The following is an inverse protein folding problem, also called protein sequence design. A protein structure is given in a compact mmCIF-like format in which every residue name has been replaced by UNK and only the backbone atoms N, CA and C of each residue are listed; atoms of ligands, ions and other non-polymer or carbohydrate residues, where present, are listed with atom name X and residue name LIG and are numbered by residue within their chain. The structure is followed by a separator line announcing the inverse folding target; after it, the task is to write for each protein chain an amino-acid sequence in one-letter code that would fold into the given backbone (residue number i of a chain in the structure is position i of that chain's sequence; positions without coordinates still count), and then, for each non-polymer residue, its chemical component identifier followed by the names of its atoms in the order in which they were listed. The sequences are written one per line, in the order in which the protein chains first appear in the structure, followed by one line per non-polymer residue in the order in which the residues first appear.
data_IF_464788753218
#
_entry.id   IF_464788753218
#
_cell.length_a   1.000
_cell.length_b   1.000
_cell.length_c   1.000
_cell.angle_alpha   90.00
_cell.angle_beta   90.00
_cell.angle_gamma   90.00
#
_symmetry.space_group_name_H-M   'P 1'
#
loop_
_entity.id
_entity.type
_entity.pdbx_description
1 polymer ?
#
# COMPACT_ATOMS: atom_id res chain seq x y z
N UNK A 1 -13.35 5.06 -16.04
CA UNK A 1 -12.46 4.41 -15.66
C UNK A 1 -10.83 5.73 -16.27
N UNK A 2 -10.08 6.10 -15.25
CA UNK A 2 -9.01 6.66 -15.18
C UNK A 2 -8.19 5.87 -16.57
N UNK A 3 -8.00 6.53 -17.47
CA UNK A 3 -6.75 6.25 -18.49
C UNK A 3 -5.55 6.85 -18.46
N UNK A 4 -4.28 5.66 -17.87
CA UNK A 4 -3.30 6.34 -17.65
C UNK A 4 -2.72 6.44 -19.04
N UNK A 5 -1.73 7.37 -19.38
CA UNK A 5 -1.27 7.92 -20.68
C UNK A 5 -0.68 6.44 -21.89
N UNK A 6 0.51 5.79 -20.56
CA UNK A 6 0.90 4.72 -21.16
C UNK A 6 0.56 3.59 -21.36
N UNK A 7 -0.99 3.39 -20.95
CA UNK A 7 -1.68 2.39 -20.94
C UNK A 7 -2.70 2.40 -22.27
N UNK A 8 -2.84 3.21 -22.88
CA UNK A 8 -3.50 3.77 -24.39
C UNK A 8 -3.34 2.61 -25.39
N UNK A 9 -1.77 1.84 -25.74
CA UNK A 9 -2.19 0.40 -26.68
C UNK A 9 -2.88 -0.36 -25.68
N UNK A 10 -2.57 -0.50 -24.56
CA UNK A 10 -3.39 -1.83 -24.33
C UNK A 10 -5.32 -1.72 -24.33
N UNK A 11 -5.40 -0.52 -23.94
CA UNK A 11 -6.89 0.37 -24.28
C UNK A 11 -7.21 -0.16 -25.44
N UNK A 12 -6.60 0.14 -26.54
CA UNK A 12 -7.10 0.32 -27.88
C UNK A 12 -7.21 -1.24 -28.54
N UNK A 13 -6.65 -2.39 -27.89
CA UNK A 13 -6.76 -3.29 -28.18
C UNK A 13 -7.62 -4.30 -27.38
N UNK A 14 -7.69 -3.90 -26.11
CA UNK A 14 -9.05 -4.09 -25.65
C UNK A 14 -10.51 -4.11 -26.47
N UNK A 15 -10.39 -2.79 -26.60
CA UNK A 15 -11.47 -2.61 -27.96
C UNK A 15 -11.86 -3.43 -28.79
N UNK A 16 -10.22 -3.44 -29.49
CA UNK A 16 -10.70 -4.11 -30.66
C UNK A 16 -10.50 -5.74 -30.68
N UNK A 17 -10.22 -6.24 -29.07
CA UNK A 17 -10.96 -7.84 -29.04
C UNK A 17 -12.29 -7.77 -28.75
N UNK A 18 -13.06 -6.59 -28.08
CA UNK A 18 -14.43 -6.65 -27.56
C UNK A 18 -15.39 -6.58 -28.98
N UNK A 19 -14.63 -5.60 -30.01
CA UNK A 19 -15.40 -5.64 -31.18
C UNK A 19 -15.34 -6.99 -32.12
N UNK A 20 -14.50 -7.33 -31.90
CA UNK A 20 -14.25 -9.19 -32.48
C UNK A 20 -15.07 -9.89 -32.04
N UNK A 21 -14.88 -10.12 -30.51
CA UNK A 21 -16.37 -10.83 -29.64
C UNK A 21 -17.45 -10.41 -30.21
N UNK A 22 -18.04 -8.98 -30.18
CA UNK A 22 -19.61 -8.86 -30.28
C UNK A 22 -19.82 -8.63 -32.06
N UNK A 23 -18.45 -8.86 -33.14
CA UNK A 23 -19.12 -9.28 -34.16
C UNK A 23 -19.22 -11.16 -34.28
N UNK A 24 -18.31 -11.70 -34.33
CA UNK A 24 -18.70 -12.63 -34.03
C UNK A 24 -19.95 -13.46 -33.53
N UNK A 25 -20.41 -12.84 -32.44
CA UNK A 25 -21.61 -13.24 -31.35
C UNK A 25 -22.51 -12.58 -32.26
N UNK A 26 -22.83 -11.43 -32.97
CA UNK A 26 -23.99 -10.95 -33.92
C UNK A 26 -23.97 -11.29 -35.47
N UNK A 27 -22.71 -11.65 -36.14
CA UNK A 27 -23.06 -12.24 -37.58
C UNK A 27 -22.51 -14.04 -37.75
N UNK A 28 -23.01 -14.78 -35.97
CA UNK A 28 -22.89 -16.22 -36.23
C UNK A 28 -21.81 -16.95 -36.71
N UNK A 29 -20.58 -15.80 -37.17
CA UNK A 29 -19.07 -16.20 -37.98
C UNK A 29 -17.94 -16.61 -36.82
N UNK A 30 -17.39 -17.69 -37.13
CA UNK A 30 -16.61 -18.31 -36.09
C UNK A 30 -15.03 -17.51 -36.28
N UNK A 31 -14.75 -16.48 -35.50
CA UNK A 31 -13.36 -15.83 -35.21
C UNK A 31 -12.84 -15.70 -34.05
N UNK A 32 -12.68 -17.44 -33.87
CA UNK A 32 -11.57 -18.05 -32.95
C UNK A 32 -9.95 -17.74 -32.60
N UNK A 33 -9.54 -17.98 -33.95
CA UNK A 33 -8.88 -17.59 -34.70
C UNK A 33 -7.78 -15.97 -34.67
N UNK A 34 -8.80 -15.08 -34.76
CA UNK A 34 -8.52 -13.65 -35.08
C UNK A 34 -8.34 -13.40 -33.70
N UNK A 35 -9.68 -13.72 -32.96
CA UNK A 35 -9.43 -13.00 -31.36
C UNK A 35 -8.33 -13.74 -30.87
N UNK A 36 -7.96 -14.64 -30.95
CA UNK A 36 -6.72 -15.53 -30.26
C UNK A 36 -5.53 -15.09 -30.58
N UNK A 37 -5.65 -14.69 -31.64
CA UNK A 37 -4.22 -13.57 -32.06
C UNK A 37 -4.40 -12.44 -31.84
N UNK A 38 -5.05 -11.52 -31.42
CA UNK A 38 -5.43 -10.25 -30.86
C UNK A 38 -5.01 -10.26 -29.10
N UNK A 39 -5.77 -11.11 -28.82
CA UNK A 39 -5.43 -11.68 -26.98
C UNK A 39 -4.20 -12.12 -26.83
N UNK A 40 -3.48 -12.44 -27.65
CA UNK A 40 -2.18 -12.95 -27.28
C UNK A 40 -1.02 -11.40 -27.52
N UNK A 41 -1.71 -10.72 -28.70
CA UNK A 41 -0.98 -9.48 -28.94
C UNK A 41 -1.12 -8.69 -27.79
N UNK A 42 -2.50 -8.57 -27.20
CA UNK A 42 -3.02 -7.85 -25.85
C UNK A 42 -2.20 -8.41 -24.75
N UNK A 43 -1.98 -9.77 -24.26
CA UNK A 43 -1.02 -9.99 -23.25
C UNK A 43 0.35 -9.73 -23.69
N UNK A 44 0.87 -9.82 -24.59
CA UNK A 44 1.97 -9.13 -25.08
C UNK A 44 2.82 -7.79 -24.53
N UNK A 45 1.71 -7.01 -25.34
CA UNK A 45 2.05 -5.53 -24.84
C UNK A 45 1.70 -5.35 -23.71
N UNK A 46 1.03 -5.70 -23.24
CA UNK A 46 0.74 -5.49 -21.18
C UNK A 46 1.96 -5.48 -20.89
N UNK A 47 2.24 -7.22 -20.79
CA UNK A 47 3.63 -7.41 -20.25
C UNK A 47 4.97 -6.78 -20.81
N UNK A 48 5.15 -6.20 -21.83
CA UNK A 48 6.28 -5.65 -22.09
C UNK A 48 6.05 -3.82 -21.39
N UNK A 49 4.49 -3.62 -21.63
CA UNK A 49 4.80 -1.86 -20.83
C UNK A 49 4.63 -2.08 -19.51
N UNK A 50 4.38 -3.14 -18.67
CA UNK A 50 4.34 -3.13 -17.23
C UNK A 50 5.97 -3.48 -16.73
N UNK A 51 6.80 -4.52 -17.54
CA UNK A 51 7.81 -4.66 -17.32
C UNK A 51 9.02 -3.85 -17.21
N UNK A 52 8.60 -2.58 -17.85
CA UNK A 52 9.75 -1.62 -18.46
C UNK A 52 8.82 -0.16 -17.73
N UNK A 53 8.22 -0.05 -16.62
CA UNK A 53 7.35 1.25 -16.07
C UNK A 53 8.61 1.94 -15.67
N UNK A 54 8.32 3.14 -16.10
CA UNK A 54 9.55 4.41 -15.01
C UNK A 54 8.57 4.50 -13.48
N UNK A 55 9.47 5.05 -12.73
CA UNK A 55 9.33 5.47 -11.28
C UNK A 55 7.99 6.37 -11.57
N UNK A 56 7.89 7.20 -12.54
CA UNK A 56 6.80 8.06 -12.53
C UNK A 56 5.62 7.33 -12.85
N UNK A 57 5.28 6.66 -13.73
CA UNK A 57 4.40 5.48 -14.18
C UNK A 57 3.87 4.29 -12.94
N UNK A 58 4.79 4.31 -11.90
CA UNK A 58 4.39 3.42 -10.66
C UNK A 58 3.76 3.84 -9.79
N UNK A 59 3.84 5.50 -9.61
CA UNK A 59 3.52 6.56 -9.06
C UNK A 59 2.01 6.79 -9.30
N UNK A 60 1.84 6.63 -10.47
CA UNK A 60 0.67 6.99 -11.31
C UNK A 60 -0.61 5.76 -11.13
N UNK A 61 0.11 4.56 -11.58
CA UNK A 61 -0.17 3.25 -10.95
C UNK A 61 -1.01 3.39 -9.23
N UNK A 62 0.29 3.55 -8.53
CA UNK A 62 -0.12 3.66 -6.48
C UNK A 62 -1.23 4.43 -6.39
N UNK A 63 -1.56 5.67 -7.26
CA UNK A 63 -2.87 6.27 -7.26
C UNK A 63 -3.81 6.04 -7.57
N UNK A 64 -3.87 4.89 -8.73
CA UNK A 64 -5.00 5.30 -9.59
C UNK A 64 -6.14 4.33 -9.03
N UNK A 65 -7.44 5.74 -9.34
CA UNK A 65 -8.60 5.32 -8.70
C UNK A 65 -9.34 3.83 -8.43
N UNK A 66 -9.40 2.98 -9.04
CA UNK A 66 -9.26 1.49 -8.57
C UNK A 66 -8.55 0.61 -8.35
N UNK A 67 -7.26 1.38 -7.84
CA UNK A 67 -6.42 0.69 -6.84
C UNK A 67 -6.98 -0.38 -5.75
N UNK A 68 -6.74 -1.58 -4.95
CA UNK A 68 -8.05 -1.86 -4.01
C UNK A 68 -7.11 -1.23 -2.95
N UNK A 69 -7.98 -0.98 -2.33
CA UNK A 69 -7.63 -0.16 -0.68
C UNK A 69 -7.78 -1.06 0.33
N UNK A 70 -7.69 -0.63 1.78
CA UNK A 70 -7.47 -1.65 2.58
C UNK A 70 -8.87 -2.47 3.19
N UNK A 71 -10.36 -2.09 2.78
CA UNK A 71 -10.92 -2.59 2.96
C UNK A 71 -11.64 -3.74 1.56
N UNK A 72 -10.65 -3.25 0.78
CA UNK A 72 -10.99 -4.34 -0.42
C UNK A 72 -10.35 -5.48 -0.28
N UNK A 73 -9.11 -5.45 0.12
CA UNK A 73 -8.24 -6.39 0.60
C UNK A 73 -8.47 -7.23 2.00
N UNK A 74 -9.41 -6.34 2.96
CA UNK A 74 -10.25 -7.14 4.02
C UNK A 74 -10.89 -8.13 3.47
N UNK A 75 -11.89 -7.77 2.38
CA UNK A 75 -13.07 -7.96 1.70
C UNK A 75 -12.27 -9.30 1.37
N UNK A 76 -11.08 -9.74 0.48
CA UNK A 76 -10.51 -10.48 -0.50
C UNK A 76 -9.50 -11.63 0.04
N UNK A 77 -9.03 -11.05 1.53
CA UNK A 77 -7.68 -11.65 2.02
C UNK A 77 -8.41 -12.36 3.74
N UNK A 78 -9.38 -11.50 4.08
CA UNK A 78 -9.39 -11.70 5.82
C UNK A 78 -11.01 -12.26 5.63
N UNK A 79 -11.10 -13.05 6.98
CA UNK A 79 -12.50 -13.08 7.62
C UNK A 79 -13.07 -12.63 8.81
N UNK A 80 -13.85 -13.04 9.20
CA UNK A 80 -14.16 -12.11 10.48
C UNK A 80 -13.69 -11.06 10.63
N UNK A 81 -13.50 -9.95 9.86
CA UNK A 81 -13.56 -8.46 10.07
C UNK A 81 -14.22 -7.62 11.45
N UNK A 82 -13.69 -7.53 12.72
CA UNK A 82 -14.39 -6.53 13.56
C UNK A 82 -13.90 -5.31 13.89
N UNK A 83 -14.10 -4.21 13.26
CA UNK A 83 -13.80 -2.96 13.14
C UNK A 83 -14.41 -2.71 15.04
N UNK A 84 -12.97 -1.89 15.34
CA UNK A 84 -12.87 -0.92 16.41
C UNK A 84 -12.96 0.21 16.35
N UNK A 85 -13.47 0.79 16.93
CA UNK A 85 -13.46 2.65 16.63
C UNK A 85 -13.08 3.38 17.69
N UNK A 86 -12.75 4.94 17.51
CA UNK A 86 -12.08 5.19 18.42
C UNK A 86 -10.90 5.22 19.30
N UNK A 87 -10.32 6.63 19.27
CA UNK A 87 -9.20 6.51 20.03
C UNK A 87 -9.25 6.48 21.39
N UNK A 88 -10.40 6.45 21.72
CA UNK A 88 -10.53 6.96 23.49
C UNK A 88 -10.37 7.90 24.04
N UNK A 89 -9.82 8.96 23.95
CA UNK A 89 -9.81 10.33 24.20
C UNK A 89 -10.84 11.44 23.80
N UNK A 90 -10.51 12.09 21.75
CA UNK A 90 -11.49 12.39 21.23
C UNK A 90 -12.33 12.17 20.20
N UNK A 91 -12.05 11.84 19.49
CA UNK A 91 -12.89 10.99 18.52
C UNK A 91 -12.39 9.69 17.98
N UNK A 92 -12.90 9.24 16.57
CA UNK A 92 -13.10 8.39 15.51
C UNK A 92 -12.17 9.41 14.46
N UNK A 93 -11.83 8.09 13.87
CA UNK A 93 -11.35 8.40 12.04
C UNK A 93 -11.44 7.67 11.23
N UNK A 94 -12.70 7.78 10.11
CA UNK A 94 -12.82 7.07 9.11
C UNK A 94 -11.46 6.44 8.19
N UNK A 95 -10.28 7.63 8.01
CA UNK A 95 -9.14 7.33 7.07
C UNK A 95 -8.34 6.09 7.81
N UNK A 96 -8.85 5.99 9.27
CA UNK A 96 -7.85 5.13 9.74
C UNK A 96 -8.95 3.39 10.24
N UNK A 97 -9.64 2.69 9.61
CA UNK A 97 -10.11 2.03 9.66
C UNK A 97 -9.19 0.56 10.51
N UNK A 98 -9.62 0.01 11.30
CA UNK A 98 -9.03 -1.48 11.89
C UNK A 98 -9.47 -2.09 12.94
N UNK A 99 -9.09 -3.31 13.24
CA UNK A 99 -9.50 -4.04 14.22
C UNK A 99 -9.35 -5.36 14.20
N UNK A 100 -10.23 -6.29 14.89
CA UNK A 100 -9.60 -8.07 14.89
C UNK A 100 -10.13 -8.67 13.61
N UNK A 101 -9.26 -9.45 13.38
CA UNK A 101 -9.58 -10.57 11.85
C UNK A 101 -9.10 -11.72 11.82
N UNK A 102 -9.29 -12.33 10.56
CA UNK A 102 -8.13 -14.08 10.47
C UNK A 102 -7.79 -13.88 9.19
N UNK A 103 -6.16 -13.75 9.37
CA UNK A 103 -6.10 -14.26 7.87
C UNK A 103 -5.68 -16.00 7.54
N UNK A 104 -6.38 -16.47 6.91
CA UNK A 104 -6.07 -18.32 6.70
C UNK A 104 -6.36 -18.70 8.15
N UNK A 105 -7.51 -17.83 8.49
CA UNK A 105 -7.77 -18.81 9.82
C UNK A 105 -7.00 -18.33 11.32
N UNK A 106 -6.17 -17.61 10.78
CA UNK A 106 -5.21 -17.23 11.81
C UNK A 106 -5.35 -16.22 12.60
N UNK A 107 -6.10 -16.15 13.71
CA UNK A 107 -6.28 -14.36 14.30
C UNK A 107 -5.31 -13.49 14.73
N UNK A 108 -5.98 -12.14 13.38
CA UNK A 108 -4.61 -11.44 13.81
C UNK A 108 -5.24 -9.50 14.07
N UNK A 109 -4.66 -8.79 14.24
CA UNK A 109 -5.34 -7.46 14.73
C UNK A 109 -4.80 -6.75 13.28
N UNK A 110 -5.44 -5.95 12.55
CA UNK A 110 -5.30 -5.26 10.88
C UNK A 110 -5.80 -3.89 11.09
N UNK A 111 -4.58 -3.27 10.56
CA UNK A 111 -5.00 -1.69 10.63
C UNK A 111 -4.51 -1.19 9.48
N UNK A 112 -4.82 -0.05 8.89
CA UNK A 112 -4.44 0.24 7.56
C UNK A 112 -5.37 2.01 6.99
N UNK A 113 -5.02 2.32 6.52
CA UNK A 113 -5.00 3.60 5.61
C UNK A 113 -6.22 3.31 4.54
N UNK A 114 -7.44 3.89 4.70
CA UNK A 114 -8.38 4.06 3.84
C UNK A 114 -8.53 5.34 2.70
N UNK A 115 -9.06 5.02 1.18
CA UNK A 115 -9.45 6.33 0.72
C UNK A 115 -10.78 6.05 0.44
N UNK A 116 -11.15 7.03 -0.48
CA UNK A 116 -12.91 6.63 -0.56
C UNK A 116 -12.55 6.61 -2.13
N UNK A 117 -13.98 6.37 -2.72
CA UNK A 117 -14.22 5.76 -4.12
C UNK A 117 -14.42 7.01 -5.17
N UNK A 118 -15.14 7.76 -4.18
CA UNK A 118 -16.00 8.98 -4.70
C UNK A 118 -15.31 10.18 -3.97
N UNK A 119 -15.89 11.27 -4.17
CA UNK A 119 -15.86 12.92 -3.36
C UNK A 119 -16.22 12.38 -1.66
N UNK A 120 -17.49 12.32 -1.66
CA UNK A 120 -17.90 12.25 -0.73
C UNK A 120 -17.22 11.03 0.41
N UNK A 121 -16.87 9.96 0.19
CA UNK A 121 -16.43 9.12 0.61
C UNK A 121 -14.94 9.55 1.34
N UNK A 122 -14.16 10.17 0.02
CA UNK A 122 -13.02 10.98 0.08
C UNK A 122 -13.15 12.13 1.19
N UNK A 123 -13.83 12.85 0.93
CA UNK A 123 -14.38 13.85 2.20
C UNK A 123 -14.19 12.98 3.71
N UNK A 124 -15.36 11.95 3.66
CA UNK A 124 -15.37 11.57 5.07
C UNK A 124 -14.09 10.70 5.45
N UNK A 125 -12.83 10.44 4.49
CA UNK A 125 -11.72 9.45 4.85
C UNK A 125 -10.42 10.07 4.49
N UNK A 126 -10.60 11.59 4.32
CA UNK A 126 -9.89 13.02 4.60
C UNK A 126 -8.81 12.41 3.00
N UNK A 127 -8.99 11.92 2.29
CA UNK A 127 -8.42 11.40 1.11
C UNK A 127 -7.23 10.41 1.76
N UNK A 128 -7.61 9.47 2.30
CA UNK A 128 -6.48 8.77 2.92
C UNK A 128 -5.49 9.00 4.62
N UNK A 129 -5.64 10.61 4.45
CA UNK A 129 -4.76 11.26 5.44
C UNK A 129 -5.47 11.49 6.72
N UNK A 130 -5.28 10.44 7.51
CA UNK A 130 -5.35 10.40 8.72
C UNK A 130 -4.69 11.76 9.81
N UNK A 131 -5.99 11.60 10.75
CA UNK A 131 -6.31 12.80 11.75
C UNK A 131 -5.29 12.21 12.91
N UNK A 132 -4.86 13.08 14.22
CA UNK A 132 -3.96 12.49 15.63
C UNK A 132 -5.22 11.01 15.75
N UNK A 133 -5.89 10.95 15.93
CA UNK A 133 -7.28 10.10 16.03
C UNK A 133 -6.82 8.71 16.14
N UNK A 134 -6.99 8.69 14.05
CA UNK A 134 -6.07 7.28 13.88
C UNK A 134 -5.48 6.74 14.10
N UNK A 135 -3.89 7.88 14.40
CA UNK A 135 -2.69 6.98 14.86
C UNK A 135 -2.86 6.56 15.82
N UNK A 136 -3.16 7.49 17.17
CA UNK A 136 -3.77 6.96 18.62
C UNK A 136 -4.76 5.95 18.58
N UNK A 137 -6.06 5.78 18.17
CA UNK A 137 -6.75 4.24 18.04
C UNK A 137 -5.76 2.88 16.86
N UNK A 138 -5.08 3.52 16.25
CA UNK A 138 -4.25 2.16 15.41
C UNK A 138 -3.31 2.07 16.94
N UNK A 139 -2.15 2.74 17.46
CA UNK A 139 -1.42 2.43 19.05
C UNK A 139 -2.72 1.47 19.68
N UNK A 140 -3.82 1.86 20.10
CA UNK A 140 -4.41 1.26 20.51
C UNK A 140 -5.06 -0.14 20.23
N UNK A 141 -4.64 -0.21 19.04
CA UNK A 141 -5.57 -1.61 18.51
C UNK A 141 -4.04 -2.60 18.62
N UNK A 142 -3.36 -1.79 18.63
CA UNK A 142 -1.54 -2.54 18.33
C UNK A 142 -1.10 -3.12 19.78
N UNK A 143 -1.78 -2.38 20.95
CA UNK A 143 -1.51 -2.41 22.43
C UNK A 143 -2.53 -3.50 22.78
N UNK A 144 -3.74 -3.83 22.40
CA UNK A 144 -4.53 -5.04 22.33
C UNK A 144 -3.91 -6.12 21.72
N UNK A 145 -3.45 -5.68 20.70
CA UNK A 145 -2.91 -7.09 19.84
C UNK A 145 -2.22 -7.86 20.41
N UNK A 146 -0.59 -6.89 21.33
CA UNK A 146 0.32 -6.97 22.13
C UNK A 146 -0.11 -7.92 23.50
N UNK A 147 -2.17 -7.69 23.95
CA UNK A 147 -2.53 -8.20 25.04
C UNK A 147 -3.05 -9.59 24.82
N UNK A 148 -3.13 -9.95 23.84
CA UNK A 148 -3.90 -11.33 23.10
C UNK A 148 -2.83 -11.88 22.39
N UNK A 149 -1.47 -11.07 22.42
CA UNK A 149 -0.05 -12.04 21.68
C UNK A 149 -1.11 -12.16 20.11
N UNK A 150 -1.62 -11.02 19.68
CA UNK A 150 -2.01 -11.35 18.03
C UNK A 150 -0.87 -10.85 17.11
N UNK A 151 -0.54 -11.17 16.24
CA UNK A 151 0.44 -10.64 15.46
C UNK A 151 -0.60 -9.29 14.81
N UNK A 152 0.29 -7.89 14.45
CA UNK A 152 -0.19 -6.93 14.28
C UNK A 152 -0.02 -6.46 12.27
N UNK A 153 -0.69 -6.23 11.37
CA UNK A 153 -0.78 -6.34 10.07
C UNK A 153 -1.16 -4.77 9.44
N UNK A 154 -0.21 -3.57 9.30
CA UNK A 154 -0.47 -2.61 9.18
C UNK A 154 -0.61 -2.26 7.28
N UNK A 155 -1.62 -1.97 7.25
CA UNK A 155 -1.89 -1.41 5.82
C UNK A 155 -1.88 -0.21 5.22
N UNK A 156 -1.06 -0.05 4.50
CA UNK A 156 -0.43 1.88 4.37
C UNK A 156 -0.61 2.35 2.62
N UNK A 157 -1.45 3.24 2.49
CA UNK A 157 -2.34 3.66 1.67
C UNK A 157 -2.11 5.34 2.04
N UNK A 158 -1.51 6.11 2.37
CA UNK A 158 -1.87 7.59 1.98
C UNK A 158 -0.92 8.38 1.74
N UNK A 159 -1.58 9.44 1.26
CA UNK A 159 -0.14 10.44 0.76
C UNK A 159 0.75 11.40 1.66
N UNK A 160 0.20 11.31 2.87
CA UNK A 160 0.84 11.86 4.55
C UNK A 160 -0.67 11.78 5.49
N UNK A 161 0.14 12.52 6.94
CA UNK A 161 -0.93 12.82 7.91
C UNK A 161 -1.44 14.10 7.29
N UNK A 162 -2.91 14.13 8.24
CA UNK A 162 -3.99 15.15 7.76
C UNK A 162 -2.89 16.68 8.22
N UNK A 163 -2.70 18.00 7.09
CA UNK A 163 -1.93 18.92 7.56
C UNK A 163 -2.63 19.64 7.99
N UNK A 164 -4.44 19.76 9.02
CA UNK A 164 -4.92 20.99 9.09
C UNK A 164 -4.45 21.39 10.44
N UNK A 165 -5.25 22.62 10.62
CA UNK A 165 -4.71 23.28 12.18
C UNK A 165 -5.66 22.62 12.94
N UNK A 166 -6.54 22.18 12.81
CA UNK A 166 -7.25 20.95 13.98
C UNK A 166 -6.57 19.71 14.25
N UNK A 167 -5.86 18.91 13.17
CA UNK A 167 -4.40 18.10 13.64
C UNK A 167 -3.06 18.59 14.25
N UNK A 168 -3.08 19.75 14.15
CA UNK A 168 -1.51 20.33 14.95
C UNK A 168 -2.59 20.92 16.15
N UNK A 169 -3.48 21.63 16.65
CA UNK A 169 -4.08 21.58 17.75
C UNK A 169 -4.38 20.47 18.42
N UNK A 170 -4.59 19.03 18.13
CA UNK A 170 -5.00 18.15 18.43
C UNK A 170 -3.12 16.71 18.58
N UNK A 171 -2.42 17.75 18.06
CA UNK A 171 -0.85 17.17 18.17
C UNK A 171 -0.33 15.63 17.16
N UNK A 172 -0.91 16.23 16.27
CA UNK A 172 -0.36 15.35 15.08
C UNK A 172 1.09 14.77 15.05
N UNK A 173 2.17 15.74 15.32
CA UNK A 173 3.11 15.30 15.83
C UNK A 173 3.59 14.42 16.34
N UNK A 174 2.70 14.32 18.18
CA UNK A 174 3.20 13.92 19.03
C UNK A 174 2.15 12.11 18.76
N UNK A 175 1.22 12.08 18.14
CA UNK A 175 0.26 10.77 17.94
C UNK A 175 1.70 10.08 16.71
N UNK A 176 2.04 10.52 16.04
CA UNK A 176 3.22 10.20 15.15
C UNK A 176 4.35 9.62 15.89
N UNK A 177 5.15 10.14 16.40
CA UNK A 177 6.34 9.95 17.04
C UNK A 177 6.13 9.01 18.20
N UNK A 178 5.13 9.33 18.66
CA UNK A 178 4.71 8.10 20.26
C UNK A 178 4.28 6.77 19.57
N UNK A 179 3.70 6.84 17.92
CA UNK A 179 3.59 5.04 17.62
C UNK A 179 5.07 4.70 16.96
N UNK A 180 6.05 5.72 16.36
CA UNK A 180 6.99 5.11 16.23
C UNK A 180 8.05 4.34 17.31
N UNK A 181 8.06 5.40 18.41
CA UNK A 181 8.37 4.22 19.65
C UNK A 181 7.78 3.48 20.11
N UNK A 182 6.69 3.10 20.68
CA UNK A 182 6.01 2.24 20.73
C UNK A 182 5.49 1.13 19.89
N UNK A 183 5.55 1.36 18.68
CA UNK A 183 5.90 0.21 18.13
C UNK A 183 7.26 -0.81 17.86
N UNK A 184 8.55 0.10 18.47
CA UNK A 184 9.03 -0.59 18.11
C UNK A 184 9.55 -1.17 19.52
N UNK A 185 8.82 -1.35 20.50
CA UNK A 185 8.81 -2.52 21.74
C UNK A 185 7.44 -3.29 21.60
N UNK A 186 6.89 -3.29 21.06
CA UNK A 186 5.70 -4.42 20.71
C UNK A 186 6.36 -6.05 21.02
N UNK A 187 5.77 -6.70 21.85
CA UNK A 187 6.23 -7.76 21.91
C UNK A 187 5.18 -9.43 21.33
N UNK A 188 4.98 -8.53 20.12
CA UNK A 188 3.99 -9.71 18.80
C UNK A 188 4.63 -9.10 17.53
N UNK A 189 5.22 -10.08 16.74
CA UNK A 189 5.45 -10.30 15.28
C UNK A 189 4.46 -8.72 14.46
N UNK A 190 5.09 -7.51 13.36
CA UNK A 190 4.37 -6.45 13.21
C UNK A 190 5.21 -6.88 11.58
N UNK A 191 3.73 -6.59 10.52
CA UNK A 191 3.99 -6.33 9.48
C UNK A 191 3.43 -5.54 8.67
N UNK A 192 4.28 -4.71 8.27
CA UNK A 192 3.98 -3.48 7.43
C UNK A 192 3.46 -3.74 6.14
N UNK A 193 2.85 -3.18 5.48
CA UNK A 193 2.44 -3.44 4.01
C UNK A 193 2.30 -2.09 3.05
N UNK A 194 3.06 -1.51 2.25
CA UNK A 194 2.69 -0.37 1.04
C UNK A 194 1.77 -0.91 0.26
N UNK A 195 0.52 -0.28 0.01
CA UNK A 195 -0.54 -1.23 -0.79
C UNK A 195 -0.30 -0.04 -1.96
N UNK A 196 -0.28 1.46 -1.68
CA UNK A 196 -0.40 2.23 -2.75
C UNK A 196 0.83 3.28 -2.72
N UNK A 197 0.13 4.53 -1.87
CA UNK A 197 1.21 5.71 -1.43
C UNK A 197 1.60 5.58 -0.09
N UNK A 198 2.91 5.54 -0.09
CA UNK A 198 3.21 5.49 1.79
C UNK A 198 4.24 6.84 1.55
N UNK A 199 3.36 7.95 1.85
CA UNK A 199 3.78 8.80 2.17
C UNK A 199 4.12 9.45 3.41
N UNK A 200 5.50 9.80 3.77
CA UNK A 200 5.81 10.53 4.79
C UNK A 200 5.38 10.21 6.36
N UNK A 201 5.50 11.35 7.40
CA UNK A 201 5.25 10.45 8.65
C UNK A 201 3.82 10.62 8.50
N UNK A 202 2.79 10.32 7.65
CA UNK A 202 1.41 9.72 7.58
C UNK A 202 2.01 8.02 7.61
N UNK A 203 2.27 7.84 6.88
CA UNK A 203 3.01 6.27 6.76
C UNK A 203 3.98 5.70 7.93
N UNK A 204 4.53 6.48 8.14
CA UNK A 204 5.38 6.09 9.11
C UNK A 204 4.86 5.92 10.40
N UNK A 205 3.71 6.33 10.83
CA UNK A 205 2.81 6.61 11.97
C UNK A 205 2.33 5.26 12.47
N UNK A 206 2.12 4.35 10.94
CA UNK A 206 2.45 2.43 11.08
C UNK A 206 3.21 1.83 10.54
N UNK A 207 4.24 2.19 10.19
CA UNK A 207 5.35 2.16 9.75
C UNK A 207 6.74 1.01 10.26
N UNK A 208 6.40 1.12 11.40
CA UNK A 208 7.65 0.56 11.94
C UNK A 208 7.53 -1.23 12.19
N UNK A 209 8.03 -1.89 11.93
CA UNK A 209 7.84 -3.48 11.77
C UNK A 209 8.76 -4.34 11.55
N UNK A 210 8.63 -5.89 12.00
CA UNK A 210 9.79 -6.52 11.46
C UNK A 210 9.86 -6.71 10.32
N UNK A 211 8.82 -6.84 9.65
CA UNK A 211 9.08 -6.70 7.82
C UNK A 211 8.09 -6.01 7.37
N UNK A 212 8.24 -4.93 6.57
CA UNK A 212 8.04 -4.01 5.76
C UNK A 212 8.14 -4.34 4.27
N UNK A 213 7.11 -4.28 4.22
CA UNK A 213 6.76 -5.03 2.51
C UNK A 213 5.99 -4.09 1.22
N UNK A 214 6.31 -3.85 0.25
CA UNK A 214 5.79 -2.87 -0.48
C UNK A 214 4.86 -3.53 -1.69
N UNK A 215 3.93 -3.41 -2.22
CA UNK A 215 3.16 -4.03 -3.23
C UNK A 215 4.08 -3.41 -4.92
N UNK A 216 3.99 -4.08 -5.43
CA UNK A 216 4.99 -4.23 -6.82
C UNK A 216 5.13 -2.67 -7.28
N UNK A 217 4.07 -2.03 -7.61
CA UNK A 217 3.58 -0.93 -8.07
C UNK A 217 3.45 0.03 -7.49
N UNK A 218 3.70 -0.05 -5.81
CA UNK A 218 3.28 0.91 -4.74
C UNK A 218 4.44 1.79 -4.60
N UNK A 219 4.61 3.19 -4.01
CA UNK A 219 5.80 4.17 -3.48
C UNK A 219 6.20 4.61 -1.96
N UNK A 220 7.04 4.45 -1.37
CA UNK A 220 7.16 5.09 -0.42
C UNK A 220 8.59 5.84 -0.22
N UNK A 221 7.88 7.28 0.50
CA UNK A 221 8.52 8.81 0.23
C UNK A 221 8.30 9.79 1.38
N UNK A 222 9.28 10.21 1.61
CA UNK A 222 9.45 11.73 2.51
C UNK A 222 8.39 12.45 2.11
N UNK A 223 8.69 12.81 0.75
CA UNK A 223 7.30 13.99 -0.25
C UNK A 223 7.29 13.28 -1.35
N UNK A 224 6.27 13.70 -1.81
CA UNK A 224 5.56 13.50 -3.35
C UNK A 224 6.58 14.02 -4.48
N UNK A 225 6.61 13.32 -5.24
CA UNK A 225 7.59 14.23 -6.48
C UNK A 225 7.31 15.58 -6.85
N UNK A 226 5.99 15.55 -7.16
CA UNK A 226 4.95 16.78 -7.27
C UNK A 226 6.02 17.80 -6.25
N UNK A 227 6.19 17.72 -4.85
CA UNK A 227 6.86 18.62 -4.07
C UNK A 227 7.81 18.57 -4.05
N UNK A 228 8.85 17.28 -4.43
CA UNK A 228 10.29 17.74 -4.58
C UNK A 228 10.76 18.15 -5.62
N UNK A 229 10.11 18.19 -7.21
CA UNK A 229 10.14 18.69 -8.00
C UNK A 229 9.94 20.81 -8.13
N UNK A 230 8.64 20.74 -6.90
CA UNK A 230 8.28 22.18 -6.83
C UNK A 230 9.40 22.61 -5.58
N UNK A 231 9.90 22.20 -5.18
CA UNK A 231 10.91 22.40 -4.28
C UNK A 231 12.19 22.74 -4.70
N UNK A 232 13.02 21.59 -5.57
CA UNK A 232 14.43 21.93 -6.15
C UNK A 232 14.20 22.86 -7.48
N UNK A 233 13.14 22.21 -8.59
CA UNK A 233 13.11 22.38 -10.10
C UNK A 233 12.30 23.85 -10.02
N UNK A 234 11.50 24.44 -8.96
CA UNK A 234 10.45 25.58 -9.16
C UNK A 234 9.25 25.35 -9.74
N UNK A 235 8.95 24.23 -10.21
CA UNK A 235 7.91 23.79 -10.88
C UNK A 235 7.41 22.07 -10.93
N UNK A 236 6.44 21.71 -10.50
CA UNK A 236 5.65 20.51 -10.16
C UNK A 236 5.82 19.75 -11.78
N UNK A 237 6.22 20.04 -13.51
CA UNK A 237 5.94 19.64 -14.65
C UNK A 237 7.47 18.65 -13.99
N UNK A 238 8.41 18.66 -13.30
CA UNK A 238 10.13 18.10 -12.79
C UNK A 238 8.83 16.70 -12.09
N UNK A 239 8.03 16.24 -12.24
CA UNK A 239 7.61 15.18 -11.26
C UNK A 239 8.52 13.89 -11.86
N UNK A 240 8.35 13.52 -12.98
CA UNK A 240 9.02 12.43 -13.40
C UNK A 240 10.88 12.44 -13.18
N UNK A 241 11.62 13.60 -13.40
CA UNK A 241 12.65 13.28 -13.28
C UNK A 241 12.87 13.47 -11.87
N UNK A 242 11.81 14.23 -10.45
CA UNK A 242 12.12 13.97 -9.06
C UNK A 242 11.77 12.42 -8.78
N UNK A 243 10.62 11.69 -9.51
CA UNK A 243 10.30 10.09 -9.00
C UNK A 243 11.86 9.69 -9.59
N UNK A 244 12.31 10.12 -10.33
CA UNK A 244 13.43 8.92 -10.91
C UNK A 244 14.67 9.25 -9.87
N UNK A 245 14.65 10.27 -9.42
CA UNK A 245 16.12 10.33 -8.30
C UNK A 245 16.24 9.92 -7.51
N UNK A 246 14.69 10.17 -6.82
CA UNK A 246 14.01 9.96 -5.43
C UNK A 246 14.06 8.46 -4.86
N UNK A 247 13.98 7.83 -6.45
CA UNK A 247 14.00 6.21 -5.98
C UNK A 247 13.29 5.72 -5.28
N UNK A 248 11.92 5.84 -5.21
CA UNK A 248 11.34 5.33 -4.25
C UNK A 248 10.04 4.35 -4.60
N UNK A 249 10.54 3.81 -5.56
CA UNK A 249 9.87 2.66 -6.42
C UNK A 249 10.19 1.44 -5.72
N UNK A 250 9.45 0.13 -5.55
CA UNK A 250 9.79 -0.83 -4.79
C UNK A 250 10.93 -1.69 -5.47
N UNK A 251 11.35 -1.79 -6.22
CA UNK A 251 13.00 -2.52 -6.70
C UNK A 251 13.77 -1.71 -5.88
N UNK A 252 13.73 -0.05 -6.50
CA UNK A 252 14.79 0.62 -5.71
C UNK A 252 14.51 0.49 -4.19
N UNK A 253 14.14 0.84 -3.45
CA UNK A 253 14.02 0.45 -1.74
C UNK A 253 14.21 -0.53 -1.59
N UNK A 254 13.64 -1.74 -1.76
CA UNK A 254 14.48 -3.58 -2.10
C UNK A 254 15.83 -3.12 -2.12
N UNK A 255 16.65 -2.98 -3.28
CA UNK A 255 17.91 -2.70 -3.40
C UNK A 255 18.73 -1.97 -2.66
N UNK A 256 18.07 -0.50 -2.11
CA UNK A 256 18.66 -0.18 -0.66
C UNK A 256 18.73 -0.64 0.35
N UNK A 257 17.53 -1.39 0.93
CA UNK A 257 17.03 -2.16 2.14
C UNK A 257 16.38 -1.80 3.21
N UNK A 258 15.99 -0.91 2.64
CA UNK A 258 14.95 0.01 3.07
C UNK A 258 13.18 -1.07 3.47
N UNK A 259 12.82 -2.18 2.24
CA UNK A 259 11.80 -2.72 2.56
C UNK A 259 12.64 -4.32 2.43
N UNK A 260 11.83 -5.04 3.16
CA UNK A 260 12.05 -6.24 3.54
C UNK A 260 11.56 -7.80 2.06
N UNK A 261 11.10 -6.74 1.50
CA UNK A 261 10.20 -7.37 0.19
C UNK A 261 9.15 -7.11 -0.43
N UNK A 262 9.38 -7.54 -1.74
CA UNK A 262 8.10 -6.80 -3.00
C UNK A 262 6.91 -8.05 -2.70
N UNK A 263 5.45 -7.23 -3.10
CA UNK A 263 4.48 -8.23 -3.18
C UNK A 263 3.95 -8.66 -4.57
N UNK A 264 4.23 -9.13 -5.54
CA UNK A 264 3.84 -8.77 -6.76
C UNK A 264 2.42 -8.92 -7.27
N UNK A 265 2.16 -7.86 -8.09
CA UNK A 265 0.78 -7.38 -8.94
C UNK A 265 0.74 -8.15 -10.35
N UNK A 266 -0.40 -8.50 -10.18
CA UNK A 266 -1.06 -9.53 -11.36
C UNK A 266 -0.58 -8.86 -12.78
N UNK A 267 0.03 -9.33 -13.58
CA UNK A 267 0.07 -8.41 -15.31
C UNK A 267 -1.12 -7.74 -15.72
N UNK A 268 -0.90 -5.90 -15.52
CA UNK A 268 -2.16 -5.19 -15.97
C UNK A 268 -1.82 -4.26 -14.22
N UNK A 269 -1.39 -4.55 -12.83
CA UNK A 269 -1.67 -4.11 -11.56
C UNK A 269 -2.82 -4.07 -11.14
N UNK A 270 -2.62 -4.10 -9.98
CA UNK A 270 -3.55 -4.26 -8.68
C UNK A 270 -4.73 -3.69 -8.95
N UNK A 271 -5.03 -2.85 -9.69
CA UNK A 271 -6.27 -2.19 -9.95
C UNK A 271 -7.12 -2.89 -11.38
N UNK A 272 -6.63 -3.97 -12.03
CA UNK A 272 -7.01 -4.81 -12.93
C UNK A 272 -7.57 -6.53 -12.48
N UNK A 273 -7.15 -6.92 -11.48
CA UNK A 273 -7.65 -7.98 -10.38
C UNK A 273 -7.32 -7.50 -9.09
N UNK A 274 -8.29 -7.31 -8.13
CA UNK A 274 -8.16 -7.31 -7.30
C UNK A 274 -8.34 -8.83 -5.84
N UNK A 275 -9.12 -10.07 -6.37
CA UNK A 275 -9.08 -11.06 -5.83
C UNK A 275 -7.53 -12.00 -5.44
N UNK A 276 -6.56 -11.60 -7.15
CA UNK A 276 -5.30 -12.27 -7.63
C UNK A 276 -4.64 -11.49 -6.84
N UNK A 277 -4.61 -10.49 -6.34
CA UNK A 277 -3.45 -9.35 -5.81
C UNK A 277 -3.83 -9.61 -4.06
N UNK A 278 -5.03 -9.28 -3.59
CA UNK A 278 -5.57 -9.89 -2.57
C UNK A 278 -4.89 -11.23 -1.97
N UNK A 279 -5.03 -12.29 -2.97
CA UNK A 279 -4.14 -13.32 -2.61
C UNK A 279 -3.01 -13.87 -2.50
N UNK A 280 -2.06 -12.85 -3.72
CA UNK A 280 -0.63 -12.79 -3.40
C UNK A 280 -0.63 -12.06 -2.11
N UNK A 281 -1.06 -10.91 -1.61
CA UNK A 281 -0.79 -10.22 -0.14
C UNK A 281 -0.75 -11.38 0.45
N UNK A 282 -2.35 -12.26 1.17
CA UNK A 282 -2.91 -12.95 2.03
C UNK A 282 -1.25 -13.93 2.19
N UNK A 283 -1.19 -14.71 0.56
CA UNK A 283 0.00 -16.07 0.87
C UNK A 283 1.36 -15.55 1.08
N UNK A 284 1.69 -14.28 1.28
CA UNK A 284 2.76 -13.38 1.64
C UNK A 284 2.80 -12.94 3.01
N UNK A 285 1.85 -12.47 3.61
CA UNK A 285 1.80 -12.51 5.21
C UNK A 285 1.83 -13.47 5.39
N UNK A 286 1.04 -14.83 5.01
CA UNK A 286 1.31 -16.15 6.09
C UNK A 286 2.69 -16.38 6.14
N UNK A 287 2.98 -16.57 5.24
CA UNK A 287 4.94 -17.25 5.34
C UNK A 287 5.56 -16.19 5.92
N UNK A 288 5.61 -14.27 6.09
CA UNK A 288 6.61 -13.91 6.85
C UNK A 288 6.02 -14.05 8.37
N UNK A 289 4.32 -14.31 8.67
CA UNK A 289 4.23 -14.50 10.14
C UNK A 289 4.78 -15.97 10.11
N UNK A 290 4.82 -17.17 9.38
CA UNK A 290 5.56 -18.22 9.94
C UNK A 290 6.64 -18.26 10.25
N UNK A 291 7.69 -17.45 9.34
CA UNK A 291 8.83 -17.12 9.77
C UNK A 291 9.04 -16.17 10.74
N UNK A 292 8.33 -15.04 11.44
CA UNK A 292 8.44 -14.38 12.57
C UNK A 292 7.99 -15.38 13.67
N UNK A 293 7.40 -16.00 13.82
CA UNK A 293 6.73 -17.11 14.65
C UNK A 293 7.80 -18.18 15.37
N UNK A 294 8.68 -18.64 14.85
CA UNK A 294 10.23 -19.52 15.22
C UNK A 294 11.10 -18.19 16.28
N UNK A 295 10.82 -16.47 16.03
CA UNK A 295 11.73 -16.17 17.31
C UNK A 295 10.89 -16.25 18.10
N UNK A 296 11.61 -15.86 19.32
CA UNK A 296 11.18 -15.35 20.38
C UNK A 296 10.88 -14.07 20.77
N UNK A 297 10.45 -13.44 21.69
CA UNK A 297 10.25 -11.87 21.83
C UNK A 297 11.19 -11.16 21.82
N UNK A 298 12.34 -11.74 22.29
CA UNK A 298 13.58 -11.01 22.70
C UNK A 298 14.50 -10.91 21.31
N UNK A 299 14.70 -11.92 20.25
CA UNK A 299 14.90 -12.14 19.64
C UNK A 299 14.26 -11.20 18.17
N UNK A 300 12.93 -11.59 18.58
CA UNK A 300 12.09 -10.60 17.42
C UNK A 300 12.29 -9.32 17.71
N UNK A 301 12.48 -8.62 19.11
CA UNK A 301 12.82 -7.04 19.29
C UNK A 301 14.08 -6.46 19.08
N UNK A 302 14.85 -7.45 19.41
CA UNK A 302 16.64 -7.26 18.90
C UNK A 302 16.24 -7.13 17.47
N UNK A 303 15.79 -8.08 16.65
CA UNK A 303 15.82 -8.34 15.27
C UNK A 303 15.51 -6.95 14.53
N UNK A 304 14.25 -6.41 15.36
CA UNK A 304 13.59 -5.28 14.48
C UNK A 304 14.52 -3.93 15.22
N UNK A 305 15.13 -3.91 16.27
CA UNK A 305 16.20 -2.91 16.89
C UNK A 305 17.08 -2.79 15.71
N UNK A 306 17.69 -3.43 15.27
CA UNK A 306 19.17 -3.97 14.87
C UNK A 306 18.64 -3.45 13.19
N UNK A 307 17.71 -4.00 12.63
CA UNK A 307 16.96 -3.69 11.35
C UNK A 307 17.32 -1.92 10.87
N UNK A 308 16.12 -1.24 11.75
CA UNK A 308 16.32 0.05 11.80
C UNK A 308 17.37 0.57 12.00
N UNK A 309 17.91 0.24 12.99
CA UNK A 309 19.76 0.68 13.23
C UNK A 309 20.69 0.63 12.03
N UNK A 310 19.97 -0.65 11.46
CA UNK A 310 21.64 -0.64 9.43
C UNK A 310 21.05 0.04 8.78
N UNK A 311 19.63 0.82 8.83
CA UNK A 311 19.38 2.13 7.46
C UNK A 311 20.52 2.75 7.55
N UNK A 312 20.82 2.99 6.22
CA UNK A 312 21.59 3.75 5.26
C UNK A 312 23.28 3.98 6.01
N UNK A 313 24.10 4.52 5.08
CA UNK A 313 25.76 4.05 4.84
C UNK A 313 25.93 5.63 5.48
N UNK A 314 26.93 5.36 6.44
CA UNK A 314 27.64 6.48 6.71
C UNK A 314 28.89 6.27 6.86
N UNK A 315 29.75 7.17 6.87
CA UNK A 315 30.94 7.59 6.56
C UNK A 315 31.59 7.50 7.91
N UNK A 316 31.89 6.58 9.08
CA UNK A 316 32.19 6.85 10.34
C UNK A 316 33.06 5.77 10.22
N UNK A 317 34.45 6.25 10.84
CA UNK A 317 35.79 6.13 11.42
C UNK A 317 35.48 4.99 12.70
#
# INVERSE_FOLDING_TARGET
MQLLEFEKPINELEREVEKLRAKAASQDIDMSGDIASMEAKLAETRRLIYENLTPWQRVQIARHTQRPFMLDYIAHAFTDFCELHGDRRIGDDHSMPGGFARLGGRRVVVIGHQKGRDTKENLKRNFGSAHPEGYRKAMRLMKLAEKFGLPVITLIDTPGAYPGIGAEERNIAEAIAHNLREMMLLKVPVIAVVLGEGGSGGALGIGVADRVLMMENAYYSVISPEGCAAILWKHRKHAPEAAEAMKLAAPDLLKLGLVDGVIAEPTGGAHHDHPATAANLRDTLLAQLAQLDQLSTDQLLDARYAKFRAFGEWEGK
#
